data_IF_395251745568
#
_entry.id   IF_395251745568
#
_cell.length_a   1.000
_cell.length_b   1.000
_cell.length_c   1.000
_cell.angle_alpha   90.00
_cell.angle_beta   90.00
_cell.angle_gamma   90.00
#
_symmetry.space_group_name_H-M   'P 1'
#
loop_
_entity.id
_entity.type
_entity.pdbx_description
1 polymer ?
#
# COMPACT_ATOMS: atom_id res chain seq x y z
N UNK A 1 31.50 27.17 11.98
CA UNK A 1 30.34 26.40 12.72
C UNK A 1 28.84 26.66 11.68
N UNK A 2 28.48 27.83 11.34
CA UNK A 2 27.11 27.91 10.24
C UNK A 2 27.17 27.15 9.39
N UNK A 3 28.16 27.08 8.46
CA UNK A 3 28.17 26.04 6.96
C UNK A 3 28.44 25.01 7.60
N UNK A 4 29.59 24.33 8.17
CA UNK A 4 29.60 22.56 8.62
C UNK A 4 27.53 22.22 9.26
N UNK A 5 26.69 23.15 9.88
CA UNK A 5 25.73 22.59 10.06
C UNK A 5 25.15 22.91 9.29
N UNK A 6 25.15 23.24 8.45
CA UNK A 6 24.16 23.82 7.07
C UNK A 6 23.94 22.45 6.20
N UNK A 7 25.57 22.45 5.90
CA UNK A 7 26.07 20.91 5.02
C UNK A 7 25.30 19.19 5.83
N UNK A 8 25.30 19.42 7.09
CA UNK A 8 25.08 18.08 8.04
C UNK A 8 23.30 18.28 7.47
N UNK A 9 22.70 19.56 8.18
CA UNK A 9 21.35 19.09 7.49
C UNK A 9 20.71 18.70 5.83
N UNK A 10 22.00 19.98 5.07
CA UNK A 10 21.38 18.94 4.12
C UNK A 10 21.44 17.54 3.48
N UNK A 11 22.86 16.64 3.93
CA UNK A 11 22.72 15.58 3.89
C UNK A 11 21.79 14.67 4.49
N UNK A 12 21.49 15.05 5.70
CA UNK A 12 19.95 14.26 6.19
C UNK A 12 19.07 14.46 5.42
N UNK A 13 18.95 15.64 4.67
CA UNK A 13 17.70 15.77 4.35
C UNK A 13 17.48 14.80 3.13
N UNK A 14 18.71 14.96 2.57
CA UNK A 14 18.70 14.56 1.22
C UNK A 14 18.96 12.64 1.19
N UNK A 15 19.47 11.81 2.47
CA UNK A 15 19.26 10.72 3.15
C UNK A 15 18.10 10.10 2.80
N UNK A 16 17.22 11.86 4.17
CA UNK A 16 15.74 11.09 4.58
C UNK A 16 14.82 11.50 3.26
N UNK A 17 14.98 11.84 2.37
CA UNK A 17 14.55 12.02 0.63
C UNK A 17 14.65 10.68 -0.01
N UNK A 18 16.02 9.79 -0.04
CA UNK A 18 16.17 8.40 -0.66
C UNK A 18 15.48 7.47 0.24
N UNK A 19 15.58 7.05 1.11
CA UNK A 19 15.11 6.17 1.80
C UNK A 19 13.07 6.53 1.90
N UNK A 20 12.47 8.00 1.96
CA UNK A 20 11.04 8.10 1.33
C UNK A 20 10.62 7.35 -0.36
N UNK A 21 11.85 7.73 -0.69
CA UNK A 21 11.48 7.12 -2.59
C UNK A 21 11.56 5.81 -2.34
N UNK A 22 12.36 4.97 -1.83
CA UNK A 22 12.74 3.46 -1.50
C UNK A 22 11.76 2.65 -0.74
N UNK A 23 10.93 3.46 0.08
CA UNK A 23 9.58 2.97 1.24
C UNK A 23 8.53 3.17 -0.10
N UNK A 24 8.02 3.82 -0.96
CA UNK A 24 7.07 4.41 -1.98
C UNK A 24 7.48 2.86 -2.70
N UNK A 25 8.63 3.35 -3.40
CA UNK A 25 8.44 2.14 -4.35
C UNK A 25 8.19 0.79 -3.71
N UNK A 26 8.84 0.31 -2.47
CA UNK A 26 8.41 -1.08 -1.96
C UNK A 26 6.55 -1.18 -1.61
N UNK A 27 6.52 0.09 -1.32
CA UNK A 27 5.17 -0.12 -0.99
C UNK A 27 3.96 0.11 -2.04
N UNK A 28 4.72 0.43 -3.11
CA UNK A 28 3.79 0.32 -4.52
C UNK A 28 4.05 -0.79 -5.27
N UNK A 29 5.08 -1.59 -4.81
CA UNK A 29 5.55 -3.05 -5.69
C UNK A 29 4.10 -4.02 -4.56
N UNK A 30 4.45 -3.88 -3.45
CA UNK A 30 3.55 -5.21 -2.74
C UNK A 30 2.16 -4.61 -3.02
N UNK A 31 1.73 -3.31 -2.75
CA UNK A 31 0.42 -2.85 -2.96
C UNK A 31 -0.16 -3.54 -4.66
N UNK A 32 0.98 -3.41 -5.45
CA UNK A 32 0.16 -3.88 -6.81
C UNK A 32 0.37 -5.35 -6.88
N UNK A 33 1.20 -6.33 -6.51
CA UNK A 33 0.60 -7.23 -6.13
C UNK A 33 0.11 -8.02 -5.89
N UNK A 34 -1.06 -7.30 -4.90
CA UNK A 34 -2.29 -7.36 -3.92
C UNK A 34 -3.24 -6.89 -5.25
N UNK A 35 -3.09 -5.87 -5.95
CA UNK A 35 -3.81 -5.95 -6.82
C UNK A 35 -3.90 -6.80 -8.25
N UNK A 36 -2.95 -6.99 -8.85
CA UNK A 36 -2.81 -8.00 -9.62
C UNK A 36 -3.42 -9.59 -8.81
N UNK A 37 -3.57 -9.52 -7.78
CA UNK A 37 -4.18 -10.87 -7.01
C UNK A 37 -5.72 -10.33 -6.99
N UNK A 38 -6.22 -9.40 -7.44
CA UNK A 38 -7.35 -8.93 -6.66
C UNK A 38 -8.13 -9.08 -8.44
N UNK A 39 -7.11 -8.93 -9.68
CA UNK A 39 -7.82 -8.88 -10.35
C UNK A 39 -7.80 -10.10 -11.04
N UNK A 40 -6.95 -11.19 -10.75
CA UNK A 40 -7.28 -12.29 -11.03
C UNK A 40 -8.55 -13.01 -10.21
N UNK A 41 -8.88 -12.20 -9.35
CA UNK A 41 -10.06 -13.30 -8.63
C UNK A 41 -11.43 -12.04 -9.06
N UNK A 42 -11.14 -10.81 -10.07
CA UNK A 42 -12.54 -10.56 -10.67
C UNK A 42 -12.45 -11.29 -11.48
N UNK A 43 -11.47 -11.77 -12.32
CA UNK A 43 -11.79 -12.66 -13.78
C UNK A 43 -12.16 -13.64 -13.50
N UNK A 44 -12.43 -14.28 -12.09
CA UNK A 44 -12.89 -15.33 -11.60
C UNK A 44 -12.05 -16.90 -11.66
N UNK A 45 -10.98 -16.46 -11.24
CA UNK A 45 -9.86 -17.43 -11.41
C UNK A 45 -9.98 -18.27 -10.08
N UNK A 46 -9.76 -19.37 -9.56
CA UNK A 46 -9.76 -20.05 -8.68
C UNK A 46 -8.72 -19.96 -7.62
N UNK A 47 -8.69 -18.41 -7.09
CA UNK A 47 -7.39 -17.98 -6.15
C UNK A 47 -8.25 -17.46 -4.71
N UNK A 48 -9.88 -18.07 -4.97
CA UNK A 48 -10.69 -17.20 -3.55
C UNK A 48 -9.77 -17.41 -2.34
N UNK A 49 -8.82 -18.78 -2.34
CA UNK A 49 -8.66 -19.14 -0.99
C UNK A 49 -7.51 -18.10 -0.26
N UNK A 50 -7.27 -16.70 -1.22
CA UNK A 50 -6.46 -15.60 -0.70
C UNK A 50 -6.99 -14.78 -0.23
N UNK A 51 -8.48 -14.25 0.02
CA UNK A 51 -9.07 -13.46 -0.04
C UNK A 51 -10.88 -13.74 0.62
N UNK A 52 -11.34 -13.26 1.57
CA UNK A 52 -12.69 -13.14 2.70
C UNK A 52 -12.56 -14.59 3.18
N UNK A 53 -11.75 -14.84 3.91
CA UNK A 53 -11.71 -16.16 4.83
C UNK A 53 -11.46 -17.79 3.88
N UNK A 54 -11.22 -17.31 2.77
CA UNK A 54 -11.13 -18.83 2.47
C UNK A 54 -12.80 -19.36 1.79
N UNK A 55 -13.81 -18.87 2.33
CA UNK A 55 -14.49 -19.13 1.61
C UNK A 55 -15.36 -19.61 0.24
N UNK A 56 -14.83 -19.24 -0.84
CA UNK A 56 -14.95 -19.71 -1.55
C UNK A 56 -13.68 -19.96 -2.30
N UNK A 57 -13.53 -20.96 -3.39
CA UNK A 57 -12.53 -21.20 -4.43
C UNK A 57 -12.46 -20.11 -5.61
N UNK A 58 -13.89 -19.63 -6.12
CA UNK A 58 -14.16 -18.81 -7.21
C UNK A 58 -15.33 -18.07 -6.56
N UNK A 59 -14.85 -17.01 -6.31
CA UNK A 59 -15.88 -15.62 -6.43
C UNK A 59 -17.03 -15.79 -6.69
N UNK A 60 -18.15 -15.46 -6.56
CA UNK A 60 -19.07 -15.22 -6.82
C UNK A 60 -19.13 -13.68 -7.23
N UNK A 61 -20.25 -13.86 -8.39
CA UNK A 61 -20.24 -12.65 -9.13
C UNK A 61 -20.25 -10.96 -8.45
N UNK A 62 -21.24 -11.01 -7.56
CA UNK A 62 -21.03 -9.91 -6.65
C UNK A 62 -19.40 -9.25 -5.96
N UNK A 63 -19.03 -10.43 -5.22
CA UNK A 63 -17.66 -10.33 -4.83
C UNK A 63 -16.81 -10.09 -5.90
N UNK A 64 -16.64 -10.13 -7.36
CA UNK A 64 -15.46 -10.27 -8.16
C UNK A 64 -15.59 -8.35 -8.46
N UNK A 65 -17.17 -8.38 -8.72
CA UNK A 65 -17.35 -6.63 -8.74
C UNK A 65 -16.64 -6.06 -7.61
N UNK A 66 -16.85 -6.44 -6.52
CA UNK A 66 -16.01 -5.64 -5.05
C UNK A 66 -14.41 -5.72 -5.60
N UNK A 67 -14.35 -7.06 -5.92
CA UNK A 67 -12.07 -6.86 -6.07
C UNK A 67 -12.03 -5.81 -7.13
N UNK A 68 -12.98 -5.86 -8.61
CA UNK A 68 -12.63 -5.33 -9.59
C UNK A 68 -12.66 -3.32 -9.05
N UNK A 69 -13.77 -2.93 -8.29
CA UNK A 69 -13.78 -1.52 -7.43
C UNK A 69 -11.90 -1.25 -6.40
N UNK A 70 -12.13 -2.17 -5.89
CA UNK A 70 -11.06 -2.62 -4.75
C UNK A 70 -9.30 -2.08 -5.50
N UNK A 71 -9.58 -2.83 -6.86
CA UNK A 71 -8.45 -2.53 -8.07
C UNK A 71 -8.40 -1.00 -8.04
N UNK A 72 -8.86 -0.53 -8.58
CA UNK A 72 -9.17 1.10 -8.96
C UNK A 72 -8.79 1.62 -7.72
N UNK A 73 -9.57 1.44 -6.72
CA UNK A 73 -8.89 1.96 -5.05
C UNK A 73 -7.54 2.00 -5.47
N UNK A 74 -6.91 0.61 -5.26
CA UNK A 74 -5.63 0.52 -5.23
C UNK A 74 -4.38 1.21 -5.76
N UNK A 75 -4.94 1.54 -6.88
CA UNK A 75 -4.08 2.22 -8.48
C UNK A 75 -4.35 3.35 -8.00
N UNK A 76 -5.22 3.94 -6.99
CA UNK A 76 -4.97 5.69 -7.54
C UNK A 76 -4.24 5.70 -5.76
N UNK A 77 -4.63 4.58 -4.70
CA UNK A 77 -3.60 4.82 -3.86
C UNK A 77 -1.51 5.05 -3.96
N UNK A 78 -1.38 4.11 -4.87
CA UNK A 78 -0.31 3.94 -5.19
C UNK A 78 0.29 5.42 -6.09
N UNK A 79 -1.09 5.88 -6.56
CA UNK A 79 -0.65 7.18 -7.46
C UNK A 79 -0.13 8.72 -5.98
N UNK A 80 -1.02 8.39 -4.92
CA UNK A 80 -1.17 9.06 -3.72
C UNK A 80 0.17 8.52 -2.71
N UNK A 81 1.13 7.40 -2.68
CA UNK A 81 2.13 6.94 -2.49
C UNK A 81 3.37 7.17 -2.88
N UNK A 82 3.45 7.23 -4.42
CA UNK A 82 4.61 7.83 -4.87
C UNK A 82 4.94 9.31 -4.47
N UNK A 83 3.74 9.95 -4.95
CA UNK A 83 3.56 11.11 -4.49
C UNK A 83 4.15 11.69 -3.24
N UNK A 84 3.31 10.80 -1.92
CA UNK A 84 4.07 11.51 -1.05
C UNK A 84 5.47 11.13 -0.89
N UNK A 85 5.88 10.04 -1.58
CA UNK A 85 7.25 9.43 -1.55
C UNK A 85 7.57 10.30 -1.97
N UNK A 86 7.89 11.68 -2.91
CA UNK A 86 8.53 12.33 -3.74
C UNK A 86 9.32 11.55 -5.02
N UNK A 87 8.57 10.41 -5.63
CA UNK A 87 8.86 9.83 -6.38
C UNK A 87 8.00 10.64 -7.84
N UNK A 88 7.00 10.97 -7.62
CA UNK A 88 6.40 11.73 -8.56
C UNK A 88 5.57 13.44 -8.38
N UNK A 89 5.94 13.86 -8.80
CA UNK A 89 4.92 15.49 -8.13
C UNK A 89 4.36 15.85 -9.13
N UNK A 90 3.24 16.23 -8.62
CA UNK A 90 1.70 16.53 -8.98
C UNK A 90 0.84 17.34 -8.24
N UNK A 91 1.50 19.30 -8.38
CA UNK A 91 1.29 20.15 -7.54
C UNK A 91 -0.33 19.61 -6.91
N UNK A 92 -1.38 19.59 -7.91
CA UNK A 92 -2.63 19.36 -7.39
C UNK A 92 -2.61 18.07 -5.80
N UNK A 93 -1.61 17.21 -5.86
CA UNK A 93 -2.30 16.03 -5.53
C UNK A 93 -1.07 16.46 -3.75
N UNK A 94 -0.38 17.08 -3.75
CA UNK A 94 0.88 17.54 -2.58
C UNK A 94 0.03 17.84 -1.10
N UNK A 95 -1.30 18.40 -1.21
CA UNK A 95 -1.80 18.49 -0.15
C UNK A 95 -2.34 17.63 0.40
N UNK A 96 -3.15 16.84 -0.48
CA UNK A 96 -4.19 15.60 0.01
C UNK A 96 -3.13 14.48 -0.05
N UNK A 97 -2.27 14.24 -0.15
CA UNK A 97 -1.46 12.80 -0.80
C UNK A 97 -0.84 12.15 0.42
N UNK A 98 -0.77 13.43 1.85
CA UNK A 98 -0.19 13.15 2.83
C UNK A 98 -1.71 12.20 3.79
N UNK A 99 -2.87 13.02 3.76
CA UNK A 99 -3.89 12.22 4.53
C UNK A 99 -4.45 10.95 4.17
N UNK A 100 -4.27 11.31 2.25
CA UNK A 100 -4.66 9.97 1.89
C UNK A 100 -3.58 8.89 2.31
N UNK A 101 -2.83 9.36 2.55
CA UNK A 101 -1.51 7.92 2.93
C UNK A 101 -1.50 7.81 4.36
N UNK A 102 -2.20 8.52 5.22
CA UNK A 102 -2.49 8.18 6.50
C UNK A 102 -4.10 7.33 6.33
N UNK A 103 -4.88 7.60 6.08
CA UNK A 103 -6.04 7.05 6.04
C UNK A 103 -5.90 5.34 5.71
N UNK A 104 -5.30 5.25 4.36
CA UNK A 104 -4.85 3.88 3.90
C UNK A 104 -3.83 2.83 4.65
N UNK A 105 -2.95 4.21 4.94
CA UNK A 105 -2.03 2.89 6.28
C UNK A 105 -3.39 2.65 8.02
N UNK A 106 -4.13 3.21 8.04
CA UNK A 106 -5.06 2.67 9.09
C UNK A 106 -5.46 1.66 8.32
N UNK A 107 -6.41 2.26 7.36
CA UNK A 107 -7.22 0.86 6.76
C UNK A 107 -6.37 -0.75 6.46
N UNK A 108 -4.88 -0.53 5.77
CA UNK A 108 -4.14 -1.83 5.84
C UNK A 108 -4.16 -1.96 7.06
N UNK A 109 -3.60 -1.88 8.70
CA UNK A 109 -2.93 -2.11 9.55
C UNK A 109 -4.70 -2.67 10.18
N UNK A 110 -6.23 -2.22 9.70
CA UNK A 110 -7.31 -2.89 10.04
C UNK A 110 -7.10 -4.34 9.26
N UNK A 111 -7.04 -4.41 7.83
CA UNK A 111 -7.14 -5.36 7.18
C UNK A 111 -6.01 -6.28 7.23
N UNK A 112 -4.93 -5.92 7.95
CA UNK A 112 -3.48 -6.63 8.30
C UNK A 112 -4.32 -7.93 9.50
N UNK A 113 -4.90 -7.13 10.36
CA UNK A 113 -5.24 -7.90 11.47
C UNK A 113 -6.34 -8.75 11.05
N UNK A 114 -7.65 -8.27 10.49
CA UNK A 114 -8.60 -8.92 9.72
C UNK A 114 -7.80 -10.21 8.82
N UNK A 115 -7.07 -10.13 8.39
CA UNK A 115 -6.20 -11.50 7.19
C UNK A 115 -5.60 -12.14 8.06
N UNK A 116 -5.06 -11.95 9.13
CA UNK A 116 -4.08 -12.02 10.39
C UNK A 116 -4.95 -13.47 11.18
N UNK A 117 -6.27 -12.91 11.63
CA UNK A 117 -7.56 -13.53 12.05
C UNK A 117 -8.54 -14.68 10.95
N UNK A 118 -7.63 -14.61 9.30
CA UNK A 118 -8.59 -15.53 8.48
C UNK A 118 -8.75 -16.76 8.68
N UNK A 119 -9.43 -17.99 8.77
CA UNK A 119 -9.18 -19.15 8.42
C UNK A 119 -8.57 -19.84 7.19
N UNK A 120 -8.11 -19.39 6.43
CA UNK A 120 -7.79 -19.13 5.32
C UNK A 120 -6.08 -19.29 5.69
N UNK A 121 -5.82 -20.48 5.78
CA UNK A 121 -3.80 -20.45 5.66
C UNK A 121 -3.06 -19.33 4.33
N UNK A 122 -3.82 -19.80 3.43
CA UNK A 122 -3.20 -19.18 2.31
C UNK A 122 -3.10 -17.50 2.47
N UNK A 123 -4.84 -16.90 2.75
CA UNK A 123 -4.55 -15.55 2.86
C UNK A 123 -3.93 -14.93 4.11
N UNK A 124 -3.98 -16.18 5.45
CA UNK A 124 -3.21 -15.55 6.50
C UNK A 124 -1.94 -15.53 6.06
N UNK A 125 -1.19 -16.44 6.10
CA UNK A 125 0.56 -16.33 5.79
C UNK A 125 1.32 -15.38 4.31
N UNK A 126 0.01 -15.34 3.66
CA UNK A 126 0.53 -14.27 2.28
C UNK A 126 0.07 -13.30 2.33
N UNK A 127 -1.18 -12.61 2.41
CA UNK A 127 -1.63 -11.07 2.63
C UNK A 127 -1.23 -10.52 3.96
N UNK A 128 -1.08 -11.02 4.99
CA UNK A 128 -0.75 -10.42 6.41
C UNK A 128 0.55 -9.59 6.25
N UNK A 129 1.47 -10.44 5.71
CA UNK A 129 2.92 -9.85 5.56
C UNK A 129 3.32 -8.80 4.55
N UNK A 130 2.18 -8.96 3.68
CA UNK A 130 2.30 -8.21 2.67
C UNK A 130 1.08 -6.99 2.78
N UNK A 131 -0.14 -6.77 3.52
CA UNK A 131 -0.12 -5.70 3.92
C UNK A 131 0.03 -5.23 4.78
N UNK A 132 0.47 -5.99 6.00
CA UNK A 132 1.54 -5.23 6.99
C UNK A 132 2.73 -4.69 6.76
N UNK A 133 3.53 -4.77 5.51
CA UNK A 133 4.09 -4.11 5.20
C UNK A 133 4.15 -2.64 4.32
N UNK A 134 3.07 -3.27 3.51
CA UNK A 134 2.65 -2.24 2.85
C UNK A 134 1.94 -0.87 3.95
N UNK A 135 1.07 -1.29 4.44
CA UNK A 135 0.98 -0.20 5.97
C UNK A 135 2.07 0.36 6.53
N UNK A 136 3.21 -0.19 6.69
CA UNK A 136 4.45 0.37 7.53
C UNK A 136 4.70 1.68 6.26
N UNK A 137 5.01 1.11 4.89
CA UNK A 137 5.47 2.20 3.60
C UNK A 137 4.47 3.39 3.87
N UNK A 138 3.35 3.36 3.71
CA UNK A 138 2.13 4.38 4.14
C UNK A 138 2.59 4.78 4.67
N UNK A 139 2.46 4.39 6.19
CA UNK A 139 2.48 5.16 7.53
C UNK A 139 3.96 6.10 7.30
N UNK A 140 5.21 5.52 7.34
CA UNK A 140 6.71 6.18 7.14
C UNK A 140 6.53 7.14 6.41
N UNK A 141 6.16 6.91 4.77
CA UNK A 141 6.17 7.86 3.64
C UNK A 141 5.21 8.84 4.92
N UNK A 142 3.83 8.62 4.71
CA UNK A 142 3.01 9.92 5.34
C UNK A 142 3.45 10.91 6.20
N UNK A 143 4.51 10.06 6.92
CA UNK A 143 5.13 10.91 8.56
C UNK A 143 6.21 11.50 7.99
N UNK A 144 6.57 11.52 6.58
CA UNK A 144 8.34 12.01 6.25
C UNK A 144 8.02 12.47 5.24
N UNK A 145 6.65 12.34 4.37
CA UNK A 145 6.94 12.85 3.32
C UNK A 145 6.19 14.34 2.98
#
# INVERSE_FOLDING_TARGET
>A
MLCYLQKELEEKSKCNRGVLVVLALIGSVTFLAIAILYILLAMGLPYGEFAMGGKYKVMPKQMRVACAISVLIQLVAIIFLLQAGNVISIDALTTIAKGVCYFFSFYLIVNTIINALSKSKKEKFVMTPLSFLTAICFLITAMNG
#
